data_IF_188087873769
#
_entry.id   IF_188087873769
#
_cell.length_a   1.000
_cell.length_b   1.000
_cell.length_c   1.000
_cell.angle_alpha   90.00
_cell.angle_beta   90.00
_cell.angle_gamma   90.00
#
_symmetry.space_group_name_H-M   'P 1'
#
loop_
_entity.id
_entity.type
_entity.pdbx_description
1 polymer ?
#
# COMPACT_ATOMS: atom_id res chain seq x y z
N UNK A 1 23.73 -5.41 -13.08
CA UNK A 1 23.69 -5.59 -14.52
C UNK A 1 22.60 -6.77 -15.16
N UNK A 2 21.45 -5.71 -15.80
CA UNK A 2 20.24 -6.41 -16.19
C UNK A 2 20.75 -7.42 -17.39
N UNK A 3 20.52 -8.86 -16.85
CA UNK A 3 20.60 -10.05 -18.05
C UNK A 3 20.30 -10.01 -19.47
N UNK A 4 20.68 -10.03 -20.82
CA UNK A 4 20.11 -9.90 -21.70
C UNK A 4 18.94 -10.60 -22.01
N UNK A 5 18.46 -12.14 -21.15
CA UNK A 5 16.74 -12.51 -20.87
C UNK A 5 16.20 -11.18 -20.24
N UNK A 6 16.79 -10.71 -19.04
CA UNK A 6 15.89 -9.92 -18.48
C UNK A 6 15.59 -8.44 -19.30
N UNK A 7 16.67 -7.70 -20.23
CA UNK A 7 16.18 -6.71 -21.21
C UNK A 7 15.15 -7.20 -22.19
N UNK A 8 15.37 -8.79 -22.64
CA UNK A 8 14.49 -8.97 -23.40
C UNK A 8 13.48 -9.21 -23.44
N UNK A 9 13.31 -9.63 -21.86
CA UNK A 9 11.70 -10.00 -21.26
C UNK A 9 11.13 -8.95 -20.57
N UNK A 10 11.61 -7.78 -20.75
CA UNK A 10 11.13 -6.27 -20.19
C UNK A 10 10.90 -5.42 -21.72
N UNK A 11 11.45 -6.07 -22.57
CA UNK A 11 11.13 -5.13 -24.09
C UNK A 11 9.99 -6.07 -24.65
N UNK A 12 9.91 -7.12 -24.90
CA UNK A 12 8.50 -7.95 -25.06
C UNK A 12 7.71 -7.73 -24.66
N UNK A 13 7.69 -7.33 -23.16
CA UNK A 13 6.56 -7.54 -22.98
C UNK A 13 5.56 -6.18 -22.42
N UNK A 14 6.50 -4.85 -22.84
CA UNK A 14 6.04 -3.69 -22.56
C UNK A 14 6.33 -3.15 -24.02
N UNK A 15 6.81 -3.47 -25.35
CA UNK A 15 7.03 -3.05 -26.27
C UNK A 15 5.40 -3.21 -27.38
N UNK A 16 4.40 -2.22 -27.51
CA UNK A 16 3.26 -2.55 -28.20
C UNK A 16 4.12 -2.69 -29.85
N UNK A 17 5.11 -2.14 -30.11
CA UNK A 17 5.23 -2.17 -31.46
C UNK A 17 6.08 -3.24 -31.77
N UNK A 18 6.62 -4.36 -31.15
CA UNK A 18 6.95 -5.75 -31.51
C UNK A 18 5.75 -6.05 -31.91
N UNK A 19 5.63 -6.95 -33.56
CA UNK A 19 4.90 -7.53 -34.20
C UNK A 19 4.61 -8.77 -33.17
N UNK A 20 3.21 -8.83 -32.51
CA UNK A 20 2.95 -10.22 -31.96
C UNK A 20 3.15 -11.30 -32.55
N UNK A 21 4.17 -11.98 -33.17
CA UNK A 21 4.06 -13.01 -33.69
C UNK A 21 4.53 -14.21 -32.04
N UNK A 22 3.09 -14.92 -32.04
CA UNK A 22 2.82 -15.56 -30.62
C UNK A 22 3.69 -16.18 -29.98
N UNK A 23 4.63 -15.22 -29.12
CA UNK A 23 5.49 -15.68 -28.07
C UNK A 23 5.52 -17.59 -27.86
N UNK A 24 6.19 -18.24 -28.22
CA UNK A 24 6.10 -19.87 -28.40
C UNK A 24 5.23 -19.96 -26.75
N UNK A 25 4.45 -20.61 -26.46
CA UNK A 25 3.89 -21.35 -25.13
C UNK A 25 5.17 -21.68 -24.01
N UNK A 26 5.89 -22.13 -24.78
CA UNK A 26 6.81 -22.92 -23.68
C UNK A 26 8.13 -21.54 -23.56
N UNK A 27 7.42 -20.53 -23.73
CA UNK A 27 8.89 -19.38 -23.75
C UNK A 27 8.21 -18.32 -22.46
N UNK A 28 6.37 -18.47 -22.58
CA UNK A 28 5.76 -16.92 -22.22
C UNK A 28 5.99 -17.59 -20.70
N UNK A 29 5.88 -18.81 -20.26
CA UNK A 29 5.88 -19.03 -18.85
C UNK A 29 7.14 -18.05 -18.02
N UNK A 30 8.37 -18.68 -18.52
CA UNK A 30 9.67 -17.84 -17.97
C UNK A 30 9.55 -16.46 -18.24
N UNK A 31 9.29 -15.81 -19.20
CA UNK A 31 9.13 -14.67 -19.43
C UNK A 31 8.68 -13.76 -18.20
N UNK A 32 7.05 -13.94 -18.45
CA UNK A 32 6.37 -14.00 -17.25
C UNK A 32 6.94 -13.94 -15.59
N UNK A 33 8.08 -14.82 -15.47
CA UNK A 33 8.25 -14.70 -14.31
C UNK A 33 9.72 -13.97 -14.10
N UNK A 34 10.67 -13.68 -15.10
CA UNK A 34 11.47 -12.94 -15.66
C UNK A 34 10.96 -11.32 -15.09
N UNK A 35 9.85 -11.02 -15.54
CA UNK A 35 8.97 -9.73 -15.25
C UNK A 35 8.56 -9.85 -14.11
N UNK A 36 8.04 -10.38 -13.34
CA UNK A 36 7.42 -10.83 -11.84
C UNK A 36 8.82 -10.62 -10.96
N UNK A 37 10.07 -10.82 -10.96
CA UNK A 37 11.04 -11.08 -10.04
C UNK A 37 11.66 -9.69 -10.61
N UNK A 38 11.55 -9.02 -11.65
CA UNK A 38 12.39 -7.29 -11.56
C UNK A 38 11.01 -6.81 -11.32
N UNK A 39 9.82 -7.33 -11.17
CA UNK A 39 8.27 -5.79 -10.87
C UNK A 39 8.99 -6.16 -8.89
N UNK A 40 9.14 -7.30 -8.72
CA UNK A 40 9.76 -7.31 -7.43
C UNK A 40 10.75 -6.51 -6.52
N UNK A 41 11.98 -6.74 -7.41
CA UNK A 41 13.45 -6.50 -7.22
C UNK A 41 13.18 -4.70 -6.97
N UNK A 42 12.22 -4.19 -8.06
CA UNK A 42 12.35 -2.24 -8.60
C UNK A 42 11.40 -2.44 -7.30
N UNK A 43 9.84 -2.95 -6.73
CA UNK A 43 9.45 -2.75 -5.48
C UNK A 43 10.09 -2.23 -4.41
N UNK A 44 11.40 -3.19 -4.08
CA UNK A 44 12.35 -3.27 -3.27
C UNK A 44 13.68 -2.46 -3.56
N UNK A 45 13.58 -1.14 -3.77
CA UNK A 45 14.71 0.16 -4.64
C UNK A 45 15.40 0.10 -3.65
N UNK A 46 15.72 -0.25 -2.29
CA UNK A 46 16.85 0.35 -1.35
C UNK A 46 17.57 -1.10 -0.41
N UNK A 47 17.00 -2.10 -1.14
CA UNK A 47 17.78 -3.25 -0.44
C UNK A 47 18.73 -3.92 -1.27
N UNK A 48 19.90 -5.07 -0.27
CA UNK A 48 20.39 -5.89 -1.09
C UNK A 48 20.06 -6.87 -1.93
N UNK A 49 20.03 -6.86 -3.48
CA UNK A 49 19.14 -7.72 -4.41
C UNK A 49 18.72 -9.07 -3.94
N UNK A 50 17.50 -9.42 -3.62
CA UNK A 50 17.43 -11.32 -3.42
C UNK A 50 18.27 -11.83 -4.63
N UNK A 51 19.13 -12.98 -4.55
CA UNK A 51 19.48 -13.71 -5.50
C UNK A 51 18.46 -14.37 -6.45
N UNK A 52 19.06 -14.30 -7.72
CA UNK A 52 17.48 -15.24 -8.64
C UNK A 52 17.21 -16.42 -8.52
N UNK A 53 18.22 -17.00 -7.34
CA UNK A 53 18.04 -18.55 -7.17
C UNK A 53 17.23 -19.08 -6.17
N UNK A 54 16.75 -17.49 -5.41
CA UNK A 54 16.43 -17.66 -4.26
C UNK A 54 14.65 -17.48 -4.47
N UNK A 55 14.26 -16.81 -5.84
CA UNK A 55 12.83 -16.91 -6.52
C UNK A 55 11.67 -18.04 -6.18
N UNK A 56 10.54 -17.78 -5.92
CA UNK A 56 9.81 -18.97 -5.51
C UNK A 56 8.49 -18.28 -6.67
N UNK A 57 7.94 -19.32 -7.51
CA UNK A 57 6.72 -19.03 -8.38
C UNK A 57 5.60 -19.59 -7.66
N UNK A 58 4.27 -18.95 -7.61
CA UNK A 58 2.92 -19.94 -7.82
C UNK A 58 2.44 -20.45 -9.03
N UNK A 59 1.57 -21.14 -9.04
CA UNK A 59 1.10 -21.57 -10.84
C UNK A 59 0.86 -20.50 -11.24
N UNK A 60 -0.09 -19.76 -11.16
CA UNK A 60 0.15 -18.10 -11.59
C UNK A 60 1.14 -17.54 -12.11
N UNK A 61 1.85 -17.86 -11.89
CA UNK A 61 4.02 -17.21 -12.52
C UNK A 61 3.91 -16.22 -11.21
N UNK A 62 2.99 -15.88 -10.21
CA UNK A 62 3.33 -14.53 -9.09
C UNK A 62 4.51 -15.02 -8.34
N UNK A 63 5.76 -14.13 -8.08
CA UNK A 63 6.17 -14.28 -6.83
C UNK A 63 5.42 -14.48 -5.74
N UNK A 64 6.06 -15.85 -5.11
CA UNK A 64 5.57 -16.42 -4.08
C UNK A 64 6.59 -15.82 -2.98
N UNK A 65 6.15 -14.51 -2.07
CA UNK A 65 7.11 -13.77 -1.00
C UNK A 65 7.83 -14.59 -0.36
N UNK A 66 6.38 -15.20 0.27
CA UNK A 66 7.05 -15.86 1.42
C UNK A 66 8.05 -17.33 1.29
N UNK A 67 7.96 -17.58 0.46
CA UNK A 67 8.93 -19.01 0.17
C UNK A 67 9.91 -18.11 -0.56
N UNK A 68 9.89 -17.60 -1.30
CA UNK A 68 11.22 -16.21 -2.20
C UNK A 68 12.41 -15.76 -0.60
N UNK A 69 11.17 -15.58 0.77
CA UNK A 69 12.31 -14.91 1.78
C UNK A 69 12.55 -16.29 2.50
N UNK A 70 12.15 -16.97 2.90
CA UNK A 70 12.76 -18.21 3.10
C UNK A 70 13.67 -18.76 2.50
N UNK A 71 13.90 -18.71 1.25
CA UNK A 71 15.18 -18.99 0.30
C UNK A 71 16.01 -17.95 0.51
N UNK A 72 16.21 -16.60 0.74
CA UNK A 72 16.82 -15.48 1.09
C UNK A 72 17.48 -15.58 2.09
N UNK A 73 16.94 -16.33 3.59
CA UNK A 73 17.26 -16.30 5.01
C UNK A 73 18.86 -17.04 4.74
N UNK A 74 19.09 -18.01 3.59
CA UNK A 74 20.44 -18.89 3.54
C UNK A 74 21.72 -18.14 2.78
N UNK A 75 21.19 -17.16 2.48
CA UNK A 75 21.74 -15.91 1.42
C UNK A 75 22.26 -15.01 1.53
N UNK A 76 21.19 -14.33 2.46
CA UNK A 76 21.70 -13.06 3.24
C UNK A 76 22.22 -12.66 3.90
N UNK A 77 22.48 -11.54 4.45
CA UNK A 77 22.93 -11.79 5.88
C UNK A 77 22.09 -11.21 6.84
N UNK A 78 22.36 -11.65 8.28
CA UNK A 78 20.68 -11.65 8.96
C UNK A 78 20.34 -9.59 8.90
N UNK A 79 21.18 -8.58 8.96
CA UNK A 79 20.73 -7.82 8.86
C UNK A 79 19.87 -7.17 7.75
N UNK A 80 20.24 -7.37 6.52
CA UNK A 80 19.34 -7.46 5.45
C UNK A 80 17.98 -8.30 5.47
N UNK A 81 18.42 -9.65 6.17
CA UNK A 81 17.07 -9.87 6.47
C UNK A 81 16.05 -9.46 6.96
N UNK A 82 16.39 -9.00 7.93
CA UNK A 82 16.25 -7.94 9.40
C UNK A 82 14.85 -6.97 8.07
N UNK A 83 15.71 -6.10 7.42
CA UNK A 83 14.90 -4.84 6.64
C UNK A 83 13.87 -5.75 5.47
N UNK A 84 13.72 -6.35 4.88
CA UNK A 84 13.58 -7.49 4.38
C UNK A 84 12.24 -7.42 4.88
N UNK A 85 12.15 -8.35 6.18
CA UNK A 85 10.84 -8.51 7.00
C UNK A 85 10.18 -7.25 7.26
N UNK A 86 10.75 -6.28 7.27
CA UNK A 86 10.67 -5.05 8.11
C UNK A 86 9.67 -4.29 7.14
N UNK A 87 10.20 -4.44 5.80
CA UNK A 87 9.57 -4.17 4.68
C UNK A 87 7.77 -4.61 4.15
N UNK A 88 7.91 -5.88 4.71
CA UNK A 88 7.04 -7.28 4.35
C UNK A 88 6.32 -6.93 5.51
N UNK A 89 6.63 -6.17 6.97
CA UNK A 89 5.64 -6.25 7.86
C UNK A 89 5.65 -8.02 8.35
N UNK A 90 6.37 -8.38 8.29
CA UNK A 90 6.61 -9.62 8.75
C UNK A 90 7.38 -9.16 10.50
N UNK A 91 6.51 -9.11 11.32
CA UNK A 91 6.72 -9.00 12.91
C UNK A 91 7.40 -10.21 13.61
N UNK A 92 6.60 -11.25 13.06
CA UNK A 92 6.87 -12.60 13.78
C UNK A 92 8.35 -13.03 13.47
N UNK A 93 8.98 -12.57 12.29
CA UNK A 93 10.11 -13.28 11.95
C UNK A 93 11.12 -12.17 12.06
N UNK A 94 10.89 -10.60 12.25
CA UNK A 94 11.37 -9.87 13.11
C UNK A 94 12.58 -9.79 14.28
N UNK A 95 11.45 -10.69 14.83
CA UNK A 95 12.29 -11.19 16.49
C UNK A 95 13.24 -12.49 16.07
N UNK A 96 12.59 -13.18 15.02
CA UNK A 96 13.49 -14.67 15.04
C UNK A 96 14.74 -14.06 14.69
N UNK A 97 14.95 -12.99 13.65
CA UNK A 97 16.26 -12.88 13.00
C UNK A 97 16.85 -11.90 14.08
N UNK A 98 16.39 -11.31 14.32
CA UNK A 98 16.96 -10.46 15.27
C UNK A 98 17.69 -11.04 16.79
N UNK A 99 17.02 -12.07 17.29
CA UNK A 99 17.60 -13.03 18.60
C UNK A 99 18.73 -13.88 17.77
N UNK A 100 18.60 -13.92 16.38
CA UNK A 100 19.60 -15.09 16.09
C UNK A 100 21.17 -14.39 15.48
N UNK A 101 20.90 -12.36 15.59
CA UNK A 101 22.19 -11.39 15.67
C UNK A 101 23.25 -11.53 16.12
N UNK A 102 24.38 -11.75 16.56
CA UNK A 102 25.58 -11.48 17.33
C UNK A 102 25.41 -9.85 17.06
N UNK A 103 26.32 -9.15 18.16
CA UNK A 103 26.94 -8.17 18.14
C UNK A 103 27.40 -7.72 17.37
N UNK A 104 28.25 -7.86 16.04
CA UNK A 104 28.50 -7.14 15.33
C UNK A 104 27.56 -6.49 14.36
N UNK A 105 26.40 -7.67 14.19
CA UNK A 105 25.13 -7.60 13.24
C UNK A 105 23.97 -6.62 13.81
N UNK A 106 24.07 -6.78 15.28
CA UNK A 106 23.52 -5.97 16.32
C UNK A 106 23.82 -4.14 15.57
N UNK A 107 24.84 -4.03 15.61
CA UNK A 107 25.48 -2.86 15.44
C UNK A 107 25.64 -2.29 14.31
N UNK A 108 25.13 -2.85 12.99
CA UNK A 108 24.63 -2.61 12.04
C UNK A 108 23.21 -2.63 11.49
N UNK A 109 21.98 -2.27 12.43
CA UNK A 109 20.85 -2.68 12.44
C UNK A 109 20.80 -1.09 11.71
N UNK A 110 19.72 -0.77 10.72
CA UNK A 110 19.21 0.69 10.31
C UNK A 110 18.75 1.32 11.52
N UNK A 111 19.21 2.45 11.99
CA UNK A 111 18.60 3.42 12.37
C UNK A 111 17.49 4.64 12.19
N UNK A 112 16.75 3.81 11.50
CA UNK A 112 14.93 3.98 11.39
C UNK A 112 14.09 4.19 12.25
N UNK A 113 13.41 4.71 13.00
CA UNK A 113 12.44 4.97 14.02
C UNK A 113 11.60 3.82 14.14
N UNK A 114 11.11 3.30 13.28
CA UNK A 114 10.50 1.59 13.21
C UNK A 114 11.29 0.39 13.34
N UNK A 115 12.22 0.78 12.79
CA UNK A 115 13.86 -0.21 13.10
C UNK A 115 13.96 -0.46 14.45
N UNK A 116 14.72 0.33 15.34
CA UNK A 116 14.45 1.03 16.72
C UNK A 116 13.27 0.58 17.36
N UNK A 117 12.23 1.24 16.70
CA UNK A 117 11.25 0.77 18.27
C UNK A 117 11.44 -1.03 17.89
N UNK A 118 11.34 -1.54 17.14
CA UNK A 118 11.65 -3.19 17.33
C UNK A 118 12.38 -3.84 18.34
N UNK A 119 13.42 -2.94 17.83
CA UNK A 119 14.69 -3.73 18.07
C UNK A 119 14.35 -3.32 20.17
N UNK A 120 14.19 -2.17 20.33
CA UNK A 120 13.81 -2.45 21.77
C UNK A 120 12.78 -2.94 21.99
N UNK A 121 11.55 -2.95 21.74
CA UNK A 121 10.56 -4.05 21.68
C UNK A 121 11.08 -5.81 22.08
N UNK A 122 11.87 -6.21 21.16
CA UNK A 122 12.55 -7.56 21.26
C UNK A 122 13.63 -7.56 22.48
N UNK A 123 14.24 -6.41 22.78
CA UNK A 123 15.63 -6.23 24.02
C UNK A 123 15.11 -6.14 25.18
N UNK A 124 13.69 -5.50 25.23
CA UNK A 124 13.74 -5.10 26.90
C UNK A 124 12.17 -5.98 26.86
N UNK A 125 11.03 -6.09 25.83
CA UNK A 125 9.80 -6.71 25.66
C UNK A 125 8.83 -5.95 26.18
N UNK A 126 9.36 -4.44 25.81
CA UNK A 126 8.47 -3.71 25.91
C UNK A 126 8.29 -2.26 24.56
N UNK A 127 7.55 -1.56 24.63
CA UNK A 127 7.70 -0.66 23.40
C UNK A 127 8.03 0.37 23.62
N UNK A 128 9.12 0.90 23.10
CA UNK A 128 9.83 2.32 23.45
C UNK A 128 8.99 3.49 23.70
N UNK A 129 8.63 4.00 24.76
CA UNK A 129 7.73 5.08 25.02
C UNK A 129 7.49 6.66 24.20
N UNK A 130 9.36 6.72 23.67
CA UNK A 130 9.50 7.97 22.78
C UNK A 130 8.93 7.46 21.12
N UNK A 131 8.09 6.42 20.89
CA UNK A 131 7.71 6.02 19.90
C UNK A 131 6.09 6.08 19.60
N UNK A 132 5.71 6.79 19.05
CA UNK A 132 4.00 6.43 19.45
C UNK A 132 3.54 5.84 18.24
N UNK A 133 2.40 4.86 18.59
CA UNK A 133 2.35 4.05 17.29
C UNK A 133 1.31 5.17 16.01
N UNK A 134 1.04 6.14 16.06
CA UNK A 134 1.00 7.72 14.91
C UNK A 134 2.27 8.31 14.73
N UNK A 135 3.06 8.28 15.19
CA UNK A 135 4.52 8.41 14.06
C UNK A 135 4.93 7.13 13.54
N UNK A 136 5.14 5.86 14.24
CA UNK A 136 5.67 4.79 13.74
C UNK A 136 4.88 4.88 12.59
N UNK A 137 3.16 4.79 12.30
CA UNK A 137 2.50 4.61 10.98
C UNK A 137 3.35 5.75 10.23
N UNK A 138 3.30 7.17 10.12
CA UNK A 138 3.96 7.85 9.97
C UNK A 138 4.84 7.62 8.75
N UNK A 139 5.71 6.99 9.59
CA UNK A 139 6.76 6.75 8.78
C UNK A 139 6.74 5.15 8.11
N UNK A 140 6.46 4.51 8.82
CA UNK A 140 6.01 3.43 7.75
C UNK A 140 5.05 3.88 6.57
N UNK A 141 4.36 4.53 6.36
CA UNK A 141 3.38 5.24 5.07
C UNK A 141 4.49 5.98 4.29
N UNK A 142 5.34 6.59 4.49
CA UNK A 142 6.73 7.37 4.36
C UNK A 142 7.44 6.36 3.28
N UNK A 143 7.89 5.17 3.97
CA UNK A 143 8.82 3.90 3.42
C UNK A 143 7.74 3.02 2.82
N UNK A 144 6.51 3.20 2.02
CA UNK A 144 5.73 2.27 1.49
C UNK A 144 5.46 1.06 2.30
N UNK A 145 5.96 1.08 3.73
CA UNK A 145 5.90 -0.41 4.29
C UNK A 145 4.02 -0.58 4.83
N UNK A 146 3.55 -0.93 3.94
CA UNK A 146 1.86 -1.15 3.90
C UNK A 146 1.20 -2.13 5.13
N UNK A 147 2.16 -2.89 4.96
CA UNK A 147 1.80 -4.64 6.17
C UNK A 147 1.71 -3.75 7.41
N UNK A 148 3.05 -2.94 7.81
CA UNK A 148 3.25 -1.95 8.80
C UNK A 148 2.38 -1.21 9.34
N UNK A 149 2.32 -0.17 8.08
CA UNK A 149 0.93 0.58 8.02
C UNK A 149 -0.18 0.37 9.28
N UNK A 150 -0.72 -0.91 8.37
CA UNK A 150 -1.85 -1.68 8.74
C UNK A 150 -1.74 -2.29 10.45
N UNK A 151 -0.16 -2.58 10.64
CA UNK A 151 -0.16 -3.23 11.85
C UNK A 151 -0.34 -2.02 12.95
N UNK A 152 0.49 -0.73 12.67
CA UNK A 152 0.52 0.40 13.72
C UNK A 152 -0.97 1.11 13.64
N UNK A 153 -1.53 0.61 12.54
CA UNK A 153 -3.09 1.95 12.62
C UNK A 153 -4.21 0.81 13.09
N UNK A 154 -4.02 -0.64 13.44
CA UNK A 154 -4.44 -1.46 14.30
C UNK A 154 -4.60 -0.76 15.93
N UNK A 155 -3.37 -0.40 16.23
CA UNK A 155 -2.73 -0.20 17.47
C UNK A 155 -3.36 1.22 17.82
N UNK A 156 -3.46 2.08 17.09
CA UNK A 156 -4.03 3.65 17.26
C UNK A 156 -5.66 3.77 18.09
N UNK A 157 -5.21 4.90 18.37
CA UNK A 157 -6.75 5.30 19.48
C UNK A 157 -7.73 5.72 18.01
N UNK A 158 -9.06 5.63 18.47
CA UNK A 158 -10.10 6.13 16.89
C UNK A 158 -10.31 6.83 16.50
N UNK A 159 -9.70 8.74 17.58
CA UNK A 159 -9.37 9.46 16.32
C UNK A 159 -8.59 9.78 15.73
N UNK A 160 -7.31 8.80 15.73
CA UNK A 160 -6.05 8.53 15.34
C UNK A 160 -6.47 7.79 14.13
N UNK A 161 -7.11 6.75 13.87
CA UNK A 161 -7.72 6.44 13.07
C UNK A 161 -8.03 6.79 11.55
N UNK A 162 -9.59 7.47 12.60
CA UNK A 162 -10.06 8.83 11.55
C UNK A 162 -8.94 9.62 11.02
N UNK A 163 -8.36 10.08 11.47
CA UNK A 163 -7.35 11.26 10.94
C UNK A 163 -6.42 10.27 9.94
N UNK A 164 -5.40 9.55 10.45
CA UNK A 164 -4.81 8.57 9.36
C UNK A 164 -5.50 8.40 8.28
N UNK A 165 -6.63 7.49 8.27
CA UNK A 165 -6.84 7.17 7.20
C UNK A 165 -8.25 8.53 5.61
N UNK A 166 -7.80 9.46 6.86
CA UNK A 166 -8.53 10.82 5.73
C UNK A 166 -7.32 11.41 5.35
N UNK A 167 -6.31 11.52 5.66
CA UNK A 167 -4.97 11.97 5.23
C UNK A 167 -4.28 11.06 4.34
N UNK A 168 -4.42 9.64 4.77
CA UNK A 168 -4.19 8.68 3.26
C UNK A 168 -4.92 8.86 2.38
N UNK A 169 -6.44 9.30 2.59
CA UNK A 169 -7.58 8.88 1.76
C UNK A 169 -7.23 10.23 0.43
N UNK A 170 -6.98 11.41 1.11
CA UNK A 170 -6.46 12.64 0.51
C UNK A 170 -5.20 12.59 -0.50
N UNK A 171 -4.15 12.27 0.31
CA UNK A 171 -3.27 11.72 -0.38
C UNK A 171 -3.46 10.77 -1.56
N UNK A 172 -4.24 9.62 -1.84
CA UNK A 172 -4.43 8.74 -2.79
C UNK A 172 -5.25 10.03 -3.61
N UNK A 173 -6.58 10.20 -3.46
CA UNK A 173 -7.35 11.45 -4.10
C UNK A 173 -6.19 12.42 -5.25
N UNK A 174 -5.31 12.66 -4.57
CA UNK A 174 -4.72 14.05 -5.02
C UNK A 174 -3.48 13.43 -5.85
N UNK A 175 -3.53 12.08 -5.84
CA UNK A 175 -2.21 11.31 -6.73
C UNK A 175 -2.74 11.40 -8.06
N UNK A 176 -1.44 11.59 -8.93
CA UNK A 176 -1.57 11.67 -10.38
C UNK A 176 -1.34 10.76 -11.37
N UNK A 177 -0.68 9.50 -10.91
CA UNK A 177 -0.21 8.56 -11.42
C UNK A 177 -1.13 6.80 -11.21
N UNK A 178 -1.67 6.09 -11.92
CA UNK A 178 -2.39 5.45 -11.88
C UNK A 178 -2.20 4.22 -11.09
N UNK A 179 -0.50 3.89 -11.40
CA UNK A 179 -0.10 2.95 -10.55
C UNK A 179 0.00 2.66 -8.82
N UNK A 180 0.11 4.77 -8.53
CA UNK A 180 0.36 5.24 -7.07
C UNK A 180 -1.04 4.83 -6.34
N UNK A 181 -2.61 5.14 -7.12
CA UNK A 181 -3.78 5.28 -7.05
C UNK A 181 -3.83 3.85 -6.59
N UNK A 182 -3.86 2.81 -7.45
CA UNK A 182 -3.71 1.53 -7.23
C UNK A 182 -3.93 1.12 -5.73
N UNK A 183 -2.32 1.42 -5.78
CA UNK A 183 -1.65 0.92 -4.45
C UNK A 183 -2.03 1.25 -3.35
N UNK A 184 -2.41 2.52 -3.16
CA UNK A 184 -3.32 3.65 -2.05
C UNK A 184 -5.09 3.41 -1.82
N UNK A 185 -5.07 3.64 -2.93
CA UNK A 185 -6.74 2.32 -2.76
C UNK A 185 -6.97 1.16 -2.08
N UNK A 186 -5.57 0.01 -2.88
CA UNK A 186 -5.91 -1.27 -2.16
C UNK A 186 -5.52 -0.69 -0.55
N UNK A 187 -4.42 -0.34 0.25
CA UNK A 187 -4.36 0.33 1.07
C UNK A 187 -5.45 0.95 2.27
N UNK A 188 -6.15 2.10 1.57
CA UNK A 188 -7.46 2.27 2.16
C UNK A 188 -8.74 1.36 2.25
N UNK A 189 -9.07 0.48 1.45
CA UNK A 189 -9.85 -0.60 1.33
C UNK A 189 -9.37 -1.37 2.41
N UNK A 190 -7.97 -1.95 2.80
CA UNK A 190 -7.31 -2.83 4.04
C UNK A 190 -7.93 -2.10 5.06
N UNK A 191 -7.73 -1.01 5.38
CA UNK A 191 -7.95 -0.02 6.52
C UNK A 191 -9.09 0.06 6.90
N UNK A 192 -10.25 -0.30 5.57
CA UNK A 192 -11.60 -0.02 6.20
C UNK A 192 -11.52 -1.39 6.62
N UNK A 193 -11.73 -2.68 5.78
CA UNK A 193 -11.46 -3.94 6.61
C UNK A 193 -11.61 -4.21 7.76
N UNK A 194 -10.21 -3.26 8.60
CA UNK A 194 -9.74 -3.52 9.47
C UNK A 194 -10.70 -2.33 10.99
N UNK A 195 -10.76 -1.45 10.42
CA UNK A 195 -11.87 -0.80 10.93
C UNK A 195 -13.17 0.13 10.65
N UNK A 196 -13.90 0.05 11.84
CA UNK A 196 -15.57 0.81 11.12
C UNK A 196 -15.55 2.12 11.67
N UNK A 197 -14.94 3.30 10.44
CA UNK A 197 -14.71 4.69 10.68
C UNK A 197 -16.13 5.06 10.51
N UNK A 198 -16.85 5.66 11.26
CA UNK A 198 -17.72 6.14 11.22
C UNK A 198 -18.05 7.49 10.82
N UNK A 199 -18.90 7.76 9.57
CA UNK A 199 -18.62 9.40 9.35
C UNK A 199 -19.24 10.79 10.17
N UNK A 200 -20.06 10.00 10.89
CA UNK A 200 -20.83 11.01 11.82
C UNK A 200 -19.83 11.74 13.13
N UNK A 201 -18.91 10.90 12.76
CA UNK A 201 -17.39 11.05 14.02
C UNK A 201 -16.55 11.85 13.50
N UNK A 202 -16.68 12.44 12.25
CA UNK A 202 -16.23 13.38 11.60
C UNK A 202 -16.41 15.09 11.79
N UNK A 203 -15.23 15.99 12.27
CA UNK A 203 -15.49 17.30 12.75
C UNK A 203 -15.62 18.03 11.45
N UNK A 204 -17.01 18.92 11.97
CA UNK A 204 -16.85 20.12 10.62
C UNK A 204 -15.70 20.28 9.97
N UNK A 205 -14.72 21.15 10.62
CA UNK A 205 -13.74 21.24 10.32
C UNK A 205 -12.96 20.61 9.30
N UNK A 206 -13.14 19.07 9.87
CA UNK A 206 -12.51 18.12 8.85
C UNK A 206 -13.07 17.64 7.85
N UNK A 207 -14.47 18.07 8.03
CA UNK A 207 -15.33 17.59 6.26
C UNK A 207 -14.92 19.43 6.11
N UNK A 208 -14.82 19.95 6.09
CA UNK A 208 -14.36 20.86 5.10
C UNK A 208 -13.52 20.86 4.70
N UNK A 209 -12.03 20.25 5.35
CA UNK A 209 -10.76 20.12 4.23
C UNK A 209 -10.73 18.98 3.67
N UNK A 210 -11.63 18.05 4.08
CA UNK A 210 -11.91 16.63 3.27
C UNK A 210 -12.73 17.17 1.71
N UNK A 211 -13.94 17.85 1.94
CA UNK A 211 -14.95 18.08 0.95
C UNK A 211 -14.18 18.25 -0.40
N UNK A 212 -13.50 19.63 -0.52
CA UNK A 212 -13.10 20.27 -1.59
C UNK A 212 -12.29 19.05 -2.16
N UNK A 213 -11.29 18.16 -1.74
CA UNK A 213 -10.50 17.30 -2.74
C UNK A 213 -11.53 16.51 -3.18
N UNK A 214 -12.16 15.58 -2.10
CA UNK A 214 -12.92 14.26 -2.06
C UNK A 214 -13.97 14.70 -3.39
N UNK A 215 -15.09 15.89 -3.44
CA UNK A 215 -15.34 16.19 -4.62
C UNK A 215 -14.93 16.91 -5.76
N UNK A 216 -14.10 17.02 -5.76
CA UNK A 216 -13.12 17.34 -7.49
C UNK A 216 -12.93 16.30 -7.83
N UNK A 217 -11.36 15.28 -7.15
CA UNK A 217 -11.68 13.97 -7.70
C UNK A 217 -12.09 12.40 -7.40
N UNK A 218 -13.63 12.92 -7.04
CA UNK A 218 -14.74 11.83 -7.18
C UNK A 218 -14.54 10.94 -8.70
N UNK A 219 -14.65 11.86 -9.66
CA UNK A 219 -15.00 11.53 -10.97
C UNK A 219 -13.49 10.78 -11.37
N UNK A 220 -12.32 11.31 -11.39
CA UNK A 220 -11.52 10.77 -11.26
C UNK A 220 -10.93 9.62 -10.67
N UNK A 221 -11.76 8.98 -9.38
CA UNK A 221 -11.59 7.93 -9.03
C UNK A 221 -13.05 7.01 -9.51
N UNK A 222 -13.85 7.28 -9.69
CA UNK A 222 -14.67 6.45 -10.63
C UNK A 222 -14.57 6.21 -12.22
N UNK A 223 -13.21 7.18 -12.62
CA UNK A 223 -12.67 6.72 -13.53
C UNK A 223 -11.92 5.61 -13.80
N UNK A 224 -11.69 4.99 -12.70
CA UNK A 224 -10.14 3.98 -12.32
C UNK A 224 -10.84 2.69 -12.94
N UNK A 225 -10.10 1.76 -13.63
CA UNK A 225 -9.95 0.57 -13.97
C UNK A 225 -10.27 -0.26 -12.60
N UNK A 226 -11.58 -1.03 -13.38
CA UNK A 226 -11.95 -2.10 -11.84
C UNK A 226 -10.89 -2.74 -10.95
N UNK A 227 -9.79 -3.47 -11.62
CA UNK A 227 -8.80 -3.62 -10.40
C UNK A 227 -8.26 -2.70 -9.48
N UNK A 228 -8.31 -1.78 -9.41
CA UNK A 228 -8.41 -0.64 -8.48
C UNK A 228 -9.92 0.04 -8.10
N UNK A 229 -10.36 -0.41 -8.22
CA UNK A 229 -12.09 -0.19 -7.08
C UNK A 229 -12.42 -0.95 -6.58
N UNK A 230 -12.67 -0.76 -5.20
CA UNK A 230 -12.64 -2.04 -4.11
C UNK A 230 -14.28 -1.74 -3.49
N UNK A 231 -14.97 -2.70 -3.59
CA UNK A 231 -16.19 -2.30 -3.03
C UNK A 231 -16.31 -1.89 -1.76
N UNK A 232 -15.67 -2.06 -1.33
CA UNK A 232 -15.79 -1.12 0.41
C UNK A 232 -15.42 -0.03 0.26
N UNK A 233 -14.03 0.29 -0.25
CA UNK A 233 -13.71 2.27 -0.33
C UNK A 233 -15.13 2.37 -1.54
N UNK A 234 -15.70 1.69 -2.21
CA UNK A 234 -16.47 2.45 -3.09
C UNK A 234 -17.67 2.55 -2.28
N UNK A 235 -18.21 1.84 -1.84
CA UNK A 235 -19.56 2.35 -0.55
C UNK A 235 -19.33 3.21 0.31
N UNK A 236 -17.76 3.42 0.86
CA UNK A 236 -17.63 4.63 2.12
C UNK A 236 -17.42 5.73 1.23
N UNK A 237 -17.00 5.76 -0.01
CA UNK A 237 -16.63 6.87 -0.79
C UNK A 237 -18.28 7.63 -1.24
N UNK A 238 -18.90 6.81 -1.55
CA UNK A 238 -20.53 7.13 -1.63
C UNK A 238 -20.97 7.99 -0.66
N UNK A 239 -20.96 7.22 0.48
CA UNK A 239 -21.87 7.81 1.59
C UNK A 239 -21.33 9.22 1.78
N UNK A 240 -19.91 9.28 2.28
CA UNK A 240 -19.18 10.53 2.21
C UNK A 240 -19.34 11.58 1.16
N UNK A 241 -19.58 11.12 -0.19
CA UNK A 241 -19.62 12.27 -0.73
C UNK A 241 -21.72 12.67 -0.47
N UNK A 242 -22.60 11.79 -0.25
CA UNK A 242 -23.59 12.07 0.01
C UNK A 242 -24.08 12.99 1.21
N UNK A 243 -22.88 12.38 2.10
CA UNK A 243 -23.24 13.05 3.45
C UNK A 243 -22.85 14.76 3.36
N UNK A 244 -21.62 14.64 2.49
CA UNK A 244 -20.77 15.92 1.69
C UNK A 244 -22.42 17.00 0.82
N UNK A 245 -22.87 16.41 0.42
CA UNK A 245 -24.10 17.23 -0.59
C UNK A 245 -25.36 17.14 0.46
N UNK A 246 -25.42 16.46 1.32
CA UNK A 246 -26.90 16.88 1.92
C UNK A 246 -27.09 17.94 2.45
N UNK A 247 -26.20 18.95 2.76
CA UNK A 247 -26.76 20.09 3.70
C UNK A 247 -26.87 21.28 2.39
N UNK A 248 -26.29 20.98 0.89
CA UNK A 248 -26.59 21.85 0.02
C UNK A 248 -28.23 21.50 -0.56
N UNK A 249 -28.67 20.48 -0.62
CA UNK A 249 -29.82 20.23 -1.35
C UNK A 249 -31.28 20.73 0.28
N UNK A 250 -30.75 20.89 1.14
CA UNK A 250 -31.55 21.37 1.76
C UNK A 250 -31.53 22.79 1.49
N UNK A 251 -30.41 23.54 1.55
CA UNK A 251 -29.98 24.66 1.12
C UNK A 251 -30.50 25.47 0.04
N UNK A 252 -30.48 24.22 -1.13
CA UNK A 252 -31.47 24.66 -2.69
C UNK A 252 -32.80 24.34 -2.83
N UNK A 253 -33.39 23.13 -1.79
CA UNK A 253 -34.93 23.42 -1.75
C UNK A 253 -35.43 24.54 -0.72
N UNK A 254 -34.00 25.38 -0.06
CA UNK A 254 -34.92 26.74 0.48
C UNK A 254 -34.68 27.95 -0.09
N UNK A 255 -34.16 27.90 -1.32
CA UNK A 255 -33.72 28.72 -2.16
C UNK A 255 -34.27 28.56 -3.83
N UNK A 256 -34.98 27.67 -4.44
CA UNK A 256 -35.56 27.31 -5.48
C UNK A 256 -34.69 27.91 -7.18
N UNK A 257 -33.80 27.22 -6.46
CA UNK A 257 -32.71 26.90 -8.33
C UNK A 257 -31.75 25.87 -8.09
N UNK A 258 -32.06 24.82 -9.61
CA UNK A 258 -32.53 24.10 -10.56
C UNK A 258 -31.60 23.01 -10.48
N UNK A 259 -31.87 22.12 -10.74
CA UNK A 259 -30.54 20.54 -10.98
C UNK A 259 -30.19 20.02 -12.59
N UNK A 260 -28.54 20.38 -11.82
CA UNK A 260 -27.96 19.77 -12.89
C UNK A 260 -26.87 18.93 -12.64
N UNK A 261 -26.66 18.48 -10.73
CA UNK A 261 -25.77 17.17 -10.77
C UNK A 261 -26.49 15.99 -10.27
N UNK A 262 -27.79 16.27 -9.91
CA UNK A 262 -29.01 15.26 -9.41
C UNK A 262 -28.62 14.21 -10.13
N UNK A 263 -28.74 14.39 -11.53
CA UNK A 263 -28.71 13.16 -12.16
C UNK A 263 -27.76 12.29 -12.86
N UNK A 264 -26.69 12.89 -12.14
CA UNK A 264 -25.25 11.99 -12.62
C UNK A 264 -25.47 11.20 -11.55
N UNK A 265 -25.93 11.47 -10.14
CA UNK A 265 -25.80 10.54 -9.46
C UNK A 265 -27.08 9.49 -9.51
N UNK A 266 -27.78 9.57 -10.16
CA UNK A 266 -29.02 8.68 -10.42
C UNK A 266 -28.82 7.53 -11.34
N UNK A 267 -27.42 7.18 -11.95
CA UNK A 267 -27.47 6.49 -13.37
C UNK A 267 -26.26 5.27 -12.43
N UNK A 268 -26.29 4.52 -11.49
CA UNK A 268 -26.65 3.08 -11.98
C UNK A 268 -26.56 2.07 -10.98
N UNK A 269 -27.53 0.64 -11.01
CA UNK A 269 -27.58 -0.15 -10.10
C UNK A 269 -26.77 -0.55 -9.11
#
# INVERSE_FOLDING_TARGET
MKTLFETVATKVLHDESIPVDPVPQHIYGPLLRCQRMLEFKESILYFPTVPNECFAFKSDHSVDVARTLRNAETFLDPVTMFVYYLAMGQVSRLEAVWNGCGEEEKARMPQIAIASYFIHLFEYGEPDPRYSTFKLYIEARRLWYLDLCLHFFQKCSAADKTFLFFSDLLTAMRSSRLGEWCHSCRHLDRLLQNVDIQIDQITEEQMNFIKNDVLRHYCDYLSLPSECRFPKLDAFLYELVHHLYAPMQEADHLNGLSPSLSDSLQLQP
#
